data_IF_151088790288
#
_entry.id   IF_151088790288
#
_cell.length_a   1.000
_cell.length_b   1.000
_cell.length_c   1.000
_cell.angle_alpha   90.00
_cell.angle_beta   90.00
_cell.angle_gamma   90.00
#
_symmetry.space_group_name_H-M   'P 1'
#
loop_
_entity.id
_entity.type
_entity.pdbx_description
1 polymer ?
#
# COMPACT_ATOMS: atom_id res chain seq x y z
N UNK A 1 -14.00 -129.84 -59.26
CA UNK A 1 -14.15 -128.56 -59.74
C UNK A 1 -15.19 -127.61 -59.32
N UNK A 2 -14.19 -127.78 -57.46
CA UNK A 2 -14.68 -126.63 -56.39
C UNK A 2 -13.56 -126.24 -55.75
N UNK A 3 -13.19 -125.76 -56.06
CA UNK A 3 -11.62 -125.35 -55.36
C UNK A 3 -11.20 -123.83 -55.82
N UNK A 4 -11.37 -124.17 -57.28
CA UNK A 4 -11.18 -122.53 -57.84
C UNK A 4 -11.73 -121.53 -58.29
N UNK A 5 -12.95 -121.46 -57.28
CA UNK A 5 -14.58 -120.59 -57.45
C UNK A 5 -14.08 -119.30 -55.97
N UNK A 6 -13.43 -120.32 -55.30
CA UNK A 6 -13.41 -119.55 -54.13
C UNK A 6 -11.99 -118.77 -53.80
N UNK A 7 -11.12 -119.23 -54.66
CA UNK A 7 -10.15 -118.16 -54.46
C UNK A 7 -9.78 -116.74 -55.64
N UNK A 8 -11.16 -116.80 -56.36
CA UNK A 8 -11.65 -114.97 -56.89
C UNK A 8 -11.93 -114.32 -56.12
N UNK A 9 -13.12 -114.88 -55.33
CA UNK A 9 -13.66 -113.81 -54.47
C UNK A 9 -13.21 -113.34 -53.05
N UNK A 10 -12.08 -113.67 -53.05
CA UNK A 10 -11.18 -112.94 -51.88
C UNK A 10 -10.34 -112.02 -52.49
N UNK A 11 -9.75 -112.05 -53.38
CA UNK A 11 -9.44 -111.03 -53.99
C UNK A 11 -9.71 -109.63 -54.91
N UNK A 12 -11.37 -109.78 -55.02
CA UNK A 12 -12.12 -108.41 -55.06
C UNK A 12 -12.35 -108.09 -54.20
N UNK A 13 -12.54 -108.80 -52.97
CA UNK A 13 -12.85 -107.94 -51.70
C UNK A 13 -11.35 -107.39 -51.07
N UNK A 14 -10.38 -107.48 -51.82
CA UNK A 14 -9.19 -106.32 -50.84
C UNK A 14 -8.78 -105.24 -52.09
N UNK A 15 -9.45 -105.09 -53.33
CA UNK A 15 -9.49 -104.11 -54.30
C UNK A 15 -10.36 -102.99 -53.73
N UNK A 16 -11.53 -103.00 -53.09
CA UNK A 16 -12.48 -102.38 -52.87
C UNK A 16 -12.44 -101.47 -51.11
N UNK A 17 -11.53 -102.22 -50.45
CA UNK A 17 -10.93 -101.37 -49.38
C UNK A 17 -9.66 -100.58 -49.23
N UNK A 18 -9.25 -100.30 -50.70
CA UNK A 18 -7.82 -99.80 -51.22
C UNK A 18 -8.73 -97.94 -51.58
N UNK A 19 -9.90 -97.97 -51.82
CA UNK A 19 -10.35 -96.95 -53.34
C UNK A 19 -10.81 -96.04 -51.53
N UNK A 20 -11.73 -97.28 -50.54
CA UNK A 20 -12.47 -96.39 -49.68
C UNK A 20 -12.01 -96.10 -48.54
N UNK A 21 -10.15 -96.31 -48.67
CA UNK A 21 -9.24 -95.81 -47.28
C UNK A 21 -8.74 -94.21 -48.51
N UNK A 22 -8.95 -94.53 -49.39
CA UNK A 22 -7.83 -93.51 -50.00
C UNK A 22 -9.12 -92.33 -50.41
N UNK A 23 -10.45 -92.20 -50.40
CA UNK A 23 -11.52 -91.53 -50.61
C UNK A 23 -11.38 -91.04 -49.15
N UNK A 24 -11.31 -91.25 -47.88
CA UNK A 24 -11.42 -90.55 -46.47
C UNK A 24 -10.48 -89.89 -46.11
N UNK A 25 -9.16 -90.30 -46.76
CA UNK A 25 -8.27 -89.98 -46.34
C UNK A 25 -7.71 -88.23 -47.09
N UNK A 26 -8.31 -87.85 -49.01
CA UNK A 26 -9.18 -87.15 -49.64
C UNK A 26 -10.00 -86.03 -48.67
N UNK A 27 -11.06 -86.72 -48.31
CA UNK A 27 -12.55 -86.28 -47.63
C UNK A 27 -11.31 -84.81 -46.21
N UNK A 28 -10.43 -85.79 -45.38
CA UNK A 28 -9.71 -85.52 -44.15
C UNK A 28 -8.92 -83.84 -45.05
N UNK A 29 -8.45 -83.97 -46.02
CA UNK A 29 -7.52 -83.37 -46.86
C UNK A 29 -8.16 -82.23 -46.92
N UNK A 30 -9.58 -82.07 -47.51
CA UNK A 30 -10.08 -80.81 -47.90
C UNK A 30 -10.66 -80.75 -46.85
N UNK A 31 -11.49 -81.09 -46.25
CA UNK A 31 -11.85 -80.43 -44.63
C UNK A 31 -10.27 -79.99 -43.69
N UNK A 32 -9.65 -80.12 -43.59
CA UNK A 32 -8.60 -79.24 -42.77
C UNK A 32 -8.04 -78.20 -43.67
N UNK A 33 -8.13 -78.36 -45.33
CA UNK A 33 -8.56 -77.10 -46.18
C UNK A 33 -9.30 -76.41 -45.86
N UNK A 34 -10.71 -76.29 -45.43
CA UNK A 34 -11.43 -75.68 -46.30
C UNK A 34 -11.27 -74.91 -44.40
N UNK A 35 -10.72 -75.74 -43.07
CA UNK A 35 -10.47 -75.32 -41.93
C UNK A 35 -9.73 -74.13 -41.76
N UNK A 36 -8.22 -74.58 -42.80
CA UNK A 36 -7.39 -73.56 -42.85
C UNK A 36 -7.66 -72.56 -43.91
N UNK A 37 -8.72 -72.71 -44.63
CA UNK A 37 -8.87 -71.37 -45.33
C UNK A 37 -9.57 -70.42 -44.45
N UNK A 38 -11.04 -70.94 -43.73
CA UNK A 38 -11.67 -70.16 -42.65
C UNK A 38 -10.85 -69.86 -41.27
N UNK A 39 -9.55 -70.40 -40.82
CA UNK A 39 -8.64 -69.53 -40.10
C UNK A 39 -7.81 -68.38 -40.98
N UNK A 40 -7.93 -68.99 -42.38
CA UNK A 40 -6.99 -67.42 -42.35
C UNK A 40 -7.76 -66.09 -42.69
N UNK A 41 -9.21 -65.96 -43.03
CA UNK A 41 -10.22 -65.42 -43.41
C UNK A 41 -10.58 -64.82 -41.93
N UNK A 42 -10.87 -65.76 -40.99
CA UNK A 42 -10.71 -65.03 -39.44
C UNK A 42 -9.26 -64.15 -38.90
N UNK A 43 -7.96 -64.70 -39.21
CA UNK A 43 -7.09 -64.03 -39.24
C UNK A 43 -6.67 -63.04 -40.04
N UNK A 44 -7.18 -62.34 -41.36
CA UNK A 44 -6.84 -61.72 -41.72
C UNK A 44 -8.08 -60.44 -41.36
N UNK A 45 -9.47 -60.81 -41.25
CA UNK A 45 -10.62 -60.44 -40.33
C UNK A 45 -10.43 -59.69 -39.07
N UNK A 46 -9.47 -60.25 -38.50
CA UNK A 46 -8.52 -59.97 -37.12
C UNK A 46 -7.78 -58.60 -36.87
N UNK A 47 -6.68 -59.07 -38.55
CA UNK A 47 -5.69 -58.22 -38.81
C UNK A 47 -6.56 -56.66 -39.27
N UNK A 48 -7.34 -57.00 -39.77
CA UNK A 48 -8.18 -55.95 -40.71
C UNK A 48 -8.33 -54.90 -39.60
N UNK A 49 -9.33 -55.43 -38.41
CA UNK A 49 -9.86 -55.01 -37.21
C UNK A 49 -8.86 -54.61 -35.99
N UNK A 50 -7.55 -55.37 -35.70
CA UNK A 50 -6.75 -54.47 -35.28
C UNK A 50 -6.04 -53.57 -35.82
N UNK A 51 -5.81 -53.64 -36.98
CA UNK A 51 -4.81 -52.23 -38.08
C UNK A 51 -6.06 -51.06 -37.65
N UNK A 52 -7.29 -51.26 -38.39
CA UNK A 52 -8.39 -49.86 -37.75
C UNK A 52 -7.93 -49.40 -36.34
N UNK A 53 -8.03 -50.42 -35.22
CA UNK A 53 -7.64 -49.81 -34.06
C UNK A 53 -6.66 -48.97 -33.68
N UNK A 54 -5.32 -49.39 -34.29
CA UNK A 54 -4.28 -49.17 -34.39
C UNK A 54 -4.28 -47.26 -35.20
N UNK A 55 -4.76 -47.46 -35.84
CA UNK A 55 -5.07 -46.54 -37.29
C UNK A 55 -5.66 -45.35 -36.03
N UNK A 56 -6.74 -45.88 -34.78
CA UNK A 56 -7.67 -44.98 -34.46
C UNK A 56 -6.75 -44.74 -33.16
N UNK A 57 -5.96 -45.16 -32.50
CA UNK A 57 -5.07 -45.18 -31.66
C UNK A 57 -4.26 -44.09 -31.66
N UNK A 58 -3.38 -44.32 -32.57
CA UNK A 58 -2.56 -43.57 -33.33
C UNK A 58 -3.34 -41.80 -33.53
N UNK A 59 -4.52 -41.80 -34.00
CA UNK A 59 -4.94 -40.55 -34.46
C UNK A 59 -5.37 -39.94 -32.94
N UNK A 60 -6.10 -40.61 -32.18
CA UNK A 60 -6.43 -39.97 -30.85
C UNK A 60 -5.01 -39.38 -29.89
N UNK A 61 -3.89 -40.12 -30.24
CA UNK A 61 -2.38 -39.91 -29.34
C UNK A 61 -1.77 -38.94 -30.15
N UNK A 62 -2.02 -38.32 -31.32
CA UNK A 62 -1.79 -37.34 -31.95
C UNK A 62 -2.26 -36.10 -31.71
N UNK A 63 -3.59 -36.07 -31.47
CA UNK A 63 -4.87 -35.42 -31.09
C UNK A 63 -4.65 -35.01 -29.69
N UNK A 64 -4.62 -35.43 -28.75
CA UNK A 64 -3.64 -35.30 -27.39
C UNK A 64 -2.99 -35.02 -27.29
N UNK A 65 -1.67 -35.64 -27.64
CA UNK A 65 0.12 -34.88 -27.92
C UNK A 65 -0.28 -33.18 -28.32
N UNK A 66 -1.24 -32.99 -29.27
CA UNK A 66 -1.35 -31.67 -29.82
C UNK A 66 -2.18 -30.82 -28.53
N UNK A 67 -3.14 -31.33 -28.46
CA UNK A 67 -3.73 -30.85 -27.19
C UNK A 67 -2.72 -30.42 -25.78
N UNK A 68 -2.09 -31.48 -25.58
CA UNK A 68 -0.91 -30.98 -24.50
C UNK A 68 -0.03 -30.33 -24.64
N UNK A 69 0.49 -30.06 -25.82
CA UNK A 69 1.33 -29.06 -26.27
C UNK A 69 0.54 -27.66 -26.31
N UNK A 70 -0.39 -27.39 -26.70
CA UNK A 70 -1.20 -26.26 -27.00
C UNK A 70 -1.79 -25.97 -25.64
N UNK A 71 -2.20 -26.55 -24.48
CA UNK A 71 -1.80 -26.57 -23.33
C UNK A 71 -0.95 -25.87 -22.10
N UNK A 72 0.31 -26.75 -22.49
CA UNK A 72 1.29 -26.46 -22.53
C UNK A 72 2.04 -25.14 -22.38
N UNK A 73 1.60 -24.29 -23.78
CA UNK A 73 1.58 -23.37 -24.09
C UNK A 73 1.27 -22.42 -23.71
N UNK A 74 -0.02 -22.33 -23.51
CA UNK A 74 -0.95 -21.19 -22.84
C UNK A 74 -0.93 -21.37 -21.00
N UNK A 75 -0.37 -22.52 -20.38
CA UNK A 75 0.22 -22.38 -19.30
C UNK A 75 1.32 -21.47 -18.83
N UNK A 76 2.59 -21.94 -20.15
CA UNK A 76 3.51 -20.81 -19.90
C UNK A 76 3.28 -19.60 -20.04
N UNK A 77 2.00 -19.05 -21.12
CA UNK A 77 1.98 -17.81 -21.45
C UNK A 77 0.82 -16.98 -19.88
N UNK A 78 0.69 -17.82 -19.37
CA UNK A 78 -0.53 -17.45 -18.38
C UNK A 78 0.51 -17.32 -17.08
N UNK A 79 1.52 -18.03 -17.33
CA UNK A 79 1.90 -17.87 -15.55
C UNK A 79 3.19 -16.50 -15.88
N UNK A 80 3.51 -16.31 -17.43
CA UNK A 80 4.73 -14.76 -17.55
C UNK A 80 3.77 -13.92 -17.57
N UNK A 81 2.54 -13.98 -18.15
CA UNK A 81 1.90 -12.75 -17.80
C UNK A 81 1.57 -12.12 -16.79
N UNK A 82 1.21 -13.32 -15.67
CA UNK A 82 0.99 -13.47 -14.05
C UNK A 82 2.14 -12.52 -13.50
N UNK A 83 3.06 -13.26 -13.99
CA UNK A 83 4.37 -12.67 -13.18
C UNK A 83 4.82 -11.59 -13.96
N UNK A 84 4.47 -10.99 -14.83
CA UNK A 84 4.79 -9.57 -14.96
C UNK A 84 3.59 -8.69 -14.67
N UNK A 85 2.35 -8.90 -14.60
CA UNK A 85 1.34 -8.41 -13.22
C UNK A 85 1.10 -8.05 -12.38
N UNK A 86 2.12 -9.20 -11.47
CA UNK A 86 2.55 -9.30 -9.90
C UNK A 86 3.43 -8.27 -10.05
N UNK A 87 4.70 -8.06 -10.75
CA UNK A 87 5.74 -7.38 -10.69
C UNK A 87 5.39 -5.69 -10.98
N UNK A 88 4.46 -5.73 -11.86
CA UNK A 88 4.10 -4.45 -12.02
C UNK A 88 2.89 -3.81 -10.94
N UNK A 89 2.08 -4.60 -10.48
CA UNK A 89 1.82 -4.65 -9.35
C UNK A 89 2.12 -4.23 -7.88
N UNK A 90 3.30 -4.88 -7.80
CA UNK A 90 4.52 -4.76 -6.49
C UNK A 90 4.78 -3.33 -6.73
N UNK A 91 5.31 -2.83 -7.99
CA UNK A 91 5.65 -1.73 -8.48
C UNK A 91 4.91 -0.11 -8.01
N UNK A 92 4.26 -0.55 -8.56
CA UNK A 92 2.75 0.32 -8.30
C UNK A 92 2.27 0.56 -6.76
N UNK A 93 2.89 -0.84 -5.72
CA UNK A 93 2.34 -0.48 -4.57
C UNK A 93 3.59 0.31 -4.13
N UNK A 94 4.88 -0.05 -4.02
CA UNK A 94 5.98 0.72 -3.87
C UNK A 94 5.59 2.23 -4.24
N UNK A 95 5.21 2.67 -4.96
CA UNK A 95 5.25 3.81 -5.68
C UNK A 95 4.08 4.65 -4.87
N UNK A 96 2.91 3.85 -4.48
CA UNK A 96 2.11 4.75 -3.43
C UNK A 96 2.82 4.78 -2.24
N UNK A 97 3.43 3.63 -1.68
CA UNK A 97 3.92 4.04 -0.68
C UNK A 97 4.87 4.84 -0.27
N UNK A 98 5.64 5.16 -1.10
CA UNK A 98 6.65 6.23 -1.41
C UNK A 98 5.83 7.79 -1.28
N UNK A 99 4.96 7.50 -1.96
CA UNK A 99 3.63 8.89 -2.40
C UNK A 99 3.41 9.08 -1.05
N UNK A 100 2.41 8.50 -0.39
CA UNK A 100 1.97 8.39 0.76
C UNK A 100 2.84 8.81 1.91
N UNK A 101 3.94 8.05 2.03
CA UNK A 101 4.93 8.85 2.66
C UNK A 101 5.74 10.08 2.65
N UNK A 102 5.77 10.38 1.68
CA UNK A 102 5.68 12.07 1.32
C UNK A 102 4.90 13.11 1.39
N UNK A 103 3.56 12.60 1.43
CA UNK A 103 2.87 13.15 1.30
C UNK A 103 2.33 13.49 3.15
N UNK A 104 2.44 12.31 4.21
CA UNK A 104 2.62 12.61 5.49
C UNK A 104 3.85 13.46 6.27
N UNK A 105 4.65 13.36 5.15
CA UNK A 105 5.93 14.08 5.72
C UNK A 105 5.78 15.39 5.72
N UNK A 106 5.30 15.86 4.48
CA UNK A 106 4.80 17.36 4.38
C UNK A 106 3.61 17.57 4.65
N UNK A 107 2.63 16.54 5.17
CA UNK A 107 1.62 17.30 5.87
C UNK A 107 2.10 17.51 7.41
N UNK A 108 3.12 16.54 7.92
CA UNK A 108 3.97 16.81 9.35
C UNK A 108 4.63 18.35 9.20
N UNK A 109 5.31 18.67 8.59
CA UNK A 109 6.28 19.64 7.93
C UNK A 109 4.76 20.82 8.53
N UNK A 110 3.78 21.02 7.48
CA UNK A 110 2.98 22.22 7.45
C UNK A 110 1.96 22.41 9.30
N UNK A 111 1.89 21.15 9.26
CA UNK A 111 1.16 21.15 10.82
C UNK A 111 2.40 21.98 11.77
N UNK A 112 3.81 21.65 11.77
CA UNK A 112 4.54 22.19 12.81
C UNK A 112 4.41 23.72 12.54
N UNK A 113 4.69 23.56 11.07
CA UNK A 113 4.75 25.41 10.35
C UNK A 113 3.64 26.20 11.36
N UNK A 114 2.14 25.33 11.19
CA UNK A 114 1.07 26.05 11.71
C UNK A 114 0.94 26.46 12.81
N UNK A 115 1.52 25.38 13.49
CA UNK A 115 1.73 25.50 15.02
C UNK A 115 2.72 26.54 15.40
N UNK A 116 4.23 26.74 15.15
CA UNK A 116 4.93 27.54 15.41
C UNK A 116 4.40 28.70 15.06
N UNK A 117 3.66 29.00 13.88
CA UNK A 117 3.40 30.67 13.42
C UNK A 117 2.14 30.72 14.74
N UNK A 118 1.43 29.83 15.04
CA UNK A 118 0.45 30.16 16.12
C UNK A 118 1.11 30.33 17.47
N UNK A 119 1.99 30.04 17.63
CA UNK A 119 2.60 30.14 19.04
C UNK A 119 3.60 31.58 18.57
N UNK A 120 4.14 32.31 17.80
CA UNK A 120 4.81 33.63 17.43
C UNK A 120 3.67 34.31 17.13
N UNK A 121 2.59 34.25 16.43
CA UNK A 121 1.20 35.46 16.87
C UNK A 121 1.01 35.44 18.33
N UNK A 122 0.69 34.52 19.40
CA UNK A 122 0.05 34.43 20.40
C UNK A 122 1.03 35.45 21.11
N UNK A 123 2.92 35.07 21.29
CA UNK A 123 3.88 35.95 21.82
C UNK A 123 3.85 37.33 21.47
N UNK A 124 3.64 37.84 20.05
CA UNK A 124 3.66 39.07 19.93
C UNK A 124 2.47 39.90 19.93
N UNK A 125 1.20 38.85 19.91
CA UNK A 125 -0.12 39.78 20.69
C UNK A 125 0.05 40.35 22.23
N UNK A 126 0.54 38.96 22.98
CA UNK A 126 1.26 39.10 24.58
C UNK A 126 2.06 40.79 24.75
N UNK A 127 3.21 40.42 23.81
CA UNK A 127 3.82 41.83 23.64
C UNK A 127 3.52 42.99 23.22
N UNK A 128 2.46 43.05 22.16
CA UNK A 128 1.47 43.82 22.05
C UNK A 128 0.76 44.74 22.81
N UNK A 129 0.01 43.71 23.60
CA UNK A 129 -0.97 44.37 24.88
C UNK A 129 0.27 44.72 26.01
N UNK A 130 0.93 43.98 26.50
CA UNK A 130 2.31 44.81 27.06
C UNK A 130 2.88 46.17 26.75
N UNK A 131 2.86 45.87 25.98
CA UNK A 131 3.75 47.35 25.38
C UNK A 131 2.26 48.05 25.62
N UNK A 132 1.21 48.09 24.87
CA UNK A 132 -0.21 49.33 24.99
C UNK A 132 -0.03 49.55 26.43
N UNK A 133 -0.54 48.50 27.47
CA UNK A 133 -0.29 49.18 28.99
C UNK A 133 0.40 49.55 29.25
N UNK A 134 1.79 49.35 28.62
CA UNK A 134 2.84 50.15 29.51
C UNK A 134 3.09 51.63 28.79
N UNK A 135 2.92 51.75 27.55
CA UNK A 135 2.40 53.36 26.91
C UNK A 135 1.42 53.93 27.51
N UNK A 136 0.29 53.15 27.78
CA UNK A 136 -0.95 53.73 28.80
C UNK A 136 -0.19 54.64 29.86
N UNK A 137 0.24 54.04 30.54
CA UNK A 137 0.32 54.15 32.32
C UNK A 137 1.89 55.22 31.71
N UNK A 138 2.46 55.55 31.00
CA UNK A 138 3.88 56.08 30.63
C UNK A 138 2.25 57.78 30.39
N UNK A 139 2.00 57.83 29.58
CA UNK A 139 1.13 58.86 29.36
C UNK A 139 0.09 59.43 30.56
N UNK A 140 -0.30 58.47 31.12
CA UNK A 140 -0.96 59.23 32.26
C UNK A 140 -0.27 59.23 33.28
N UNK A 141 1.22 58.70 33.90
CA UNK A 141 1.96 59.15 34.57
C UNK A 141 2.77 60.66 34.01
N UNK A 142 2.91 60.52 32.63
CA UNK A 142 3.65 62.26 32.25
C UNK A 142 2.33 63.14 32.56
N UNK A 143 1.36 63.11 32.00
CA UNK A 143 0.02 63.92 32.36
C UNK A 143 0.16 64.42 34.00
N UNK A 144 0.10 63.51 34.81
CA UNK A 144 0.04 63.36 36.63
C UNK A 144 1.50 64.41 36.31
N UNK A 145 2.65 64.55 35.98
CA UNK A 145 4.11 64.69 36.37
C UNK A 145 3.33 66.33 35.79
N UNK A 146 3.38 66.52 34.86
CA UNK A 146 2.83 68.08 33.89
C UNK A 146 1.92 68.99 35.28
N UNK A 147 0.98 67.94 35.39
CA UNK A 147 0.21 68.55 36.34
C UNK A 147 0.56 69.16 38.34
N UNK A 148 1.59 68.41 38.12
CA UNK A 148 2.53 68.23 39.57
C UNK A 148 3.72 69.52 39.16
N UNK A 149 4.24 69.61 37.95
CA UNK A 149 5.09 70.46 37.93
C UNK A 149 5.01 72.34 37.91
N UNK A 150 3.03 72.10 37.44
CA UNK A 150 2.66 72.99 37.10
C UNK A 150 1.90 73.55 38.50
N UNK A 151 2.05 72.61 39.65
CA UNK A 151 1.43 73.25 41.02
C UNK A 151 2.24 74.11 41.43
N UNK A 152 3.77 73.42 41.24
CA UNK A 152 4.85 73.55 41.99
C UNK A 152 5.22 75.20 41.28
N UNK A 153 4.92 75.17 39.80
CA UNK A 153 5.23 76.86 39.14
C UNK A 153 4.58 77.69 40.10
N UNK A 154 3.12 76.99 40.03
CA UNK A 154 2.09 78.41 40.54
C UNK A 154 2.78 78.85 42.04
N UNK A 155 2.82 77.70 42.81
CA UNK A 155 3.07 78.32 44.14
C UNK A 155 4.39 78.94 44.15
N UNK A 156 5.83 78.39 43.37
CA UNK A 156 6.66 79.53 43.55
C UNK A 156 6.28 80.87 43.16
N UNK A 157 5.43 80.83 41.97
CA UNK A 157 5.24 81.99 41.50
C UNK A 157 4.19 83.36 42.26
N UNK A 158 3.44 82.42 43.13
CA UNK A 158 2.35 83.39 44.15
C UNK A 158 3.22 83.69 45.39
N UNK A 159 4.61 82.77 45.39
CA UNK A 159 5.75 83.87 46.78
C UNK A 159 6.41 85.07 45.97
N UNK A 160 4.58 86.12 46.10
CA UNK A 160 5.71 87.38 46.01
C UNK A 160 6.44 88.40 46.53
N UNK A 161 7.50 88.86 45.95
CA UNK A 161 8.39 89.89 46.37
C UNK A 161 7.97 90.48 47.91
N UNK A 162 6.79 90.66 48.04
CA UNK A 162 6.26 91.12 49.46
C UNK A 162 6.78 90.12 50.83
N UNK A 163 6.88 88.92 50.47
CA UNK A 163 7.31 87.85 51.74
C UNK A 163 8.80 88.41 51.72
N UNK A 164 9.36 88.61 51.16
CA UNK A 164 10.83 89.01 51.36
C UNK A 164 11.09 89.80 52.49
N UNK A 165 10.25 90.71 52.65
CA UNK A 165 11.01 91.66 53.86
C UNK A 165 10.37 90.88 55.19
N UNK A 166 9.47 89.59 55.42
CA UNK A 166 9.26 88.87 56.78
C UNK A 166 10.56 88.23 56.83
N UNK A 167 11.66 87.76 55.90
CA UNK A 167 12.74 86.87 56.05
C UNK A 167 13.86 87.27 57.20
N UNK A 168 13.69 88.11 57.48
CA UNK A 168 14.89 88.69 58.66
C UNK A 168 14.09 88.26 59.72
N UNK A 169 12.63 87.57 59.98
CA UNK A 169 13.06 87.55 61.45
C UNK A 169 13.61 86.03 62.35
N UNK A 170 13.79 85.75 63.47
CA UNK A 170 13.93 84.42 64.10
C UNK A 170 12.89 82.99 64.21
N UNK A 171 11.76 83.42 63.74
CA UNK A 171 11.02 82.35 63.58
C UNK A 171 11.02 81.54 62.46
N UNK A 172 12.59 81.60 62.41
CA UNK A 172 12.95 80.18 60.61
C UNK A 172 12.45 78.94 60.92
N UNK A 173 12.74 78.63 62.41
CA UNK A 173 12.25 76.94 63.12
C UNK A 173 10.99 76.71 62.31
N UNK A 174 9.71 77.57 62.39
CA UNK A 174 8.54 76.47 62.10
C UNK A 174 8.19 76.42 60.37
N UNK A 175 8.77 77.56 59.48
CA UNK A 175 8.38 78.33 58.36
C UNK A 175 9.50 77.15 57.60
N UNK A 176 10.96 76.86 58.29
CA UNK A 176 11.44 75.83 57.56
C UNK A 176 10.99 74.80 57.48
N UNK A 177 10.58 74.10 58.73
CA UNK A 177 9.60 73.02 58.64
C UNK A 177 8.77 72.75 57.50
N UNK A 178 7.76 73.87 57.68
CA UNK A 178 6.84 74.08 56.58
C UNK A 178 7.36 73.84 55.18
N UNK A 179 8.36 74.48 54.52
CA UNK A 179 9.14 74.26 53.61
C UNK A 179 9.59 73.06 53.49
N UNK A 180 10.50 72.36 54.11
CA UNK A 180 10.63 71.00 54.37
C UNK A 180 9.65 70.06 53.88
N UNK A 181 8.32 69.99 54.49
CA UNK A 181 7.10 69.52 54.27
C UNK A 181 6.12 69.49 52.67
N UNK A 182 6.40 70.67 52.62
CA UNK A 182 6.31 70.82 51.14
C UNK A 182 7.37 70.31 50.05
N UNK A 183 8.39 70.70 49.83
CA UNK A 183 9.74 69.57 49.67
C UNK A 183 9.11 68.20 49.37
N UNK A 184 9.15 67.88 50.64
CA UNK A 184 8.70 66.63 50.85
C UNK A 184 8.08 65.66 49.94
N UNK A 185 6.73 66.69 50.17
CA UNK A 185 5.65 66.10 49.64
C UNK A 185 5.67 66.19 47.93
N UNK A 186 6.33 67.39 47.30
CA UNK A 186 6.46 67.06 45.98
C UNK A 186 7.51 65.93 45.07
N UNK A 187 8.31 65.55 46.15
CA UNK A 187 9.23 64.65 46.03
C UNK A 187 8.10 63.68 45.71
N UNK A 188 7.64 63.28 47.10
CA UNK A 188 7.11 61.66 46.90
C UNK A 188 5.92 62.08 45.50
N UNK A 189 5.37 63.17 45.43
CA UNK A 189 4.56 62.93 44.33
C UNK A 189 4.82 62.77 43.24
N UNK A 190 6.30 63.12 43.12
CA UNK A 190 7.05 62.77 41.74
C UNK A 190 7.47 61.59 41.60
N UNK A 191 8.23 61.05 42.89
CA UNK A 191 8.77 59.47 43.16
C UNK A 191 7.38 58.59 42.89
N UNK A 192 5.89 59.06 42.92
CA UNK A 192 5.24 57.70 42.57
C UNK A 192 4.61 57.92 41.37
N UNK A 193 5.00 58.78 40.29
CA UNK A 193 4.38 59.16 39.11
C UNK A 193 5.94 58.46 38.21
N UNK A 194 6.93 57.75 39.22
CA UNK A 194 8.53 57.45 38.19
C UNK A 194 7.49 56.23 37.67
N UNK A 195 8.29 56.02 36.16
CA UNK A 195 8.40 54.70 35.81
C UNK A 195 9.05 53.73 36.07
N UNK A 196 8.55 52.69 36.41
CA UNK A 196 9.60 51.47 36.87
C UNK A 196 10.11 50.52 35.20
N UNK A 197 11.17 50.78 34.94
CA UNK A 197 11.40 50.12 34.09
C UNK A 197 11.54 48.38 34.39
#
# INVERSE_FOLDING_TARGET
MKRHLLTVAVVLSSLASVEARADAESDKLREALRSATAQTRSLEDQRSALQAKVADAEREKAALTSQIAAAKAQVKEVEKTHREAVDEFNQRLEDRNQTLEKWKGAYEEAATVARTKDGERAKFEGEAIAYKASTKSCVAKNGQLMKVGRELLRRYEGVSFGDIAVINEPLMGARRVEVQNILQDYDDKLLEQKVIQ
#
